data_IF_465771073181
#
_entry.id   IF_465771073181
#
_cell.length_a   1.000
_cell.length_b   1.000
_cell.length_c   1.000
_cell.angle_alpha   90.00
_cell.angle_beta   90.00
_cell.angle_gamma   90.00
#
_symmetry.space_group_name_H-M   'P 1'
#
loop_
_entity.id
_entity.type
_entity.pdbx_description
1 polymer ?
#
# COMPACT_ATOMS: atom_id res chain seq x y z
N UNK A 1 -7.80 -5.00 -12.00
CA UNK A 1 -8.32 -3.82 -11.14
C UNK A 1 -7.42 -2.39 -11.89
N UNK A 2 -8.23 -2.21 -12.41
CA UNK A 2 -7.38 0.03 -13.02
C UNK A 2 -8.06 0.87 -11.67
N UNK A 3 -6.84 1.39 -10.84
CA UNK A 3 -7.24 2.04 -10.05
C UNK A 3 -6.84 3.45 -10.72
N UNK A 4 -7.75 4.70 -10.53
CA UNK A 4 -7.63 5.93 -10.92
C UNK A 4 -7.14 6.58 -9.90
N UNK A 5 -5.67 7.41 -10.35
CA UNK A 5 -5.19 8.54 -9.54
C UNK A 5 -5.82 9.88 -9.53
N UNK A 6 -5.92 11.04 -8.68
CA UNK A 6 -6.25 11.87 -8.82
C UNK A 6 -4.80 12.87 -8.29
N UNK A 7 -4.42 14.09 -8.65
CA UNK A 7 -3.94 14.44 -7.65
C UNK A 7 -4.37 15.38 -6.92
N UNK A 8 -3.23 15.63 -5.72
CA UNK A 8 -3.24 15.63 -4.53
C UNK A 8 -4.16 16.98 -4.26
N UNK A 9 -3.70 18.15 -5.23
CA UNK A 9 -3.83 19.61 -5.27
C UNK A 9 -5.66 19.76 -5.28
N UNK A 10 -6.43 18.28 -6.17
CA UNK A 10 -7.67 18.48 -6.43
C UNK A 10 -8.40 17.72 -4.88
N UNK A 11 -7.78 16.87 -4.12
CA UNK A 11 -8.36 15.93 -3.23
C UNK A 11 -8.37 16.76 -2.00
N UNK A 12 -6.94 17.69 -1.70
CA UNK A 12 -7.20 18.19 -0.22
C UNK A 12 -8.43 19.20 -0.27
N UNK A 13 -8.59 20.01 -0.82
CA UNK A 13 -9.67 20.74 -0.85
C UNK A 13 -10.84 20.13 -0.58
N UNK A 14 -11.07 19.34 -1.76
CA UNK A 14 -12.33 18.46 -1.23
C UNK A 14 -12.46 17.79 0.03
N UNK A 15 -11.27 17.01 0.75
CA UNK A 15 -11.21 16.12 1.82
C UNK A 15 -11.33 17.35 2.94
N UNK A 16 -11.11 18.54 2.80
CA UNK A 16 -11.30 19.24 3.78
C UNK A 16 -12.92 20.39 4.08
N UNK A 17 -13.20 20.24 2.67
CA UNK A 17 -14.73 20.65 2.27
C UNK A 17 -16.00 19.52 3.38
N UNK A 18 -15.36 17.99 2.93
CA UNK A 18 -16.12 17.04 3.50
C UNK A 18 -15.79 17.15 4.77
N UNK A 19 -14.95 17.03 5.51
CA UNK A 19 -14.65 17.38 7.19
C UNK A 19 -15.54 18.55 7.82
N UNK A 20 -15.79 19.72 6.71
CA UNK A 20 -15.84 20.78 7.58
C UNK A 20 -17.75 20.69 7.41
N UNK A 21 -18.46 19.85 6.29
CA UNK A 21 -19.72 19.55 6.22
C UNK A 21 -20.26 18.79 7.28
N UNK A 22 -19.47 17.88 8.32
CA UNK A 22 -19.85 17.04 9.01
C UNK A 22 -19.76 17.58 10.65
N UNK A 23 -18.61 19.43 10.38
CA UNK A 23 -18.80 19.67 11.86
C UNK A 23 -17.15 19.59 12.29
N UNK A 24 -16.57 19.11 11.30
CA UNK A 24 -15.26 18.52 11.80
C UNK A 24 -14.05 19.71 11.00
N UNK A 25 -12.51 19.11 11.55
CA UNK A 25 -11.72 19.81 10.76
C UNK A 25 -10.41 18.76 10.51
N UNK A 26 -9.82 19.65 9.44
CA UNK A 26 -9.08 18.67 9.10
C UNK A 26 -7.71 19.91 8.09
N UNK A 27 -6.59 19.44 9.05
CA UNK A 27 -5.49 20.50 8.35
C UNK A 27 -5.05 19.81 6.47
N UNK A 28 -4.34 21.35 6.05
CA UNK A 28 -4.07 20.70 4.61
C UNK A 28 -2.89 19.97 4.66
N UNK A 29 -2.31 19.80 5.86
CA UNK A 29 -1.16 19.03 6.11
C UNK A 29 -1.94 17.28 6.25
N UNK A 30 -2.70 17.15 7.07
CA UNK A 30 -3.29 15.77 7.54
C UNK A 30 -4.09 15.41 6.11
N UNK A 31 -4.68 16.03 5.53
CA UNK A 31 -5.18 16.03 3.60
C UNK A 31 -4.29 15.69 3.33
N UNK A 32 -3.18 16.30 2.95
CA UNK A 32 -1.97 16.31 1.96
C UNK A 32 -1.42 13.84 2.55
N UNK A 33 -1.23 14.45 3.46
CA UNK A 33 -0.74 13.08 4.22
C UNK A 33 -1.39 11.74 3.84
N UNK A 34 -2.97 12.11 3.83
CA UNK A 34 -3.48 10.88 3.55
C UNK A 34 -3.95 10.35 1.92
N UNK A 35 -3.40 11.39 1.32
CA UNK A 35 -3.16 11.17 -0.39
C UNK A 35 -1.86 10.34 -0.43
N UNK A 36 -0.62 10.93 0.46
CA UNK A 36 0.54 10.33 0.28
C UNK A 36 0.43 9.15 0.31
N UNK A 37 0.28 8.46 1.72
CA UNK A 37 -0.48 7.84 2.36
C UNK A 37 -0.80 6.39 1.18
N UNK A 38 -1.83 6.33 0.84
CA UNK A 38 -2.62 5.53 -0.39
C UNK A 38 -1.87 5.93 -2.17
N UNK A 39 -1.04 7.11 -2.12
CA UNK A 39 -0.59 7.37 -3.49
C UNK A 39 -1.58 7.59 -4.38
N UNK A 40 -2.56 8.76 -3.82
CA UNK A 40 -3.95 9.31 -4.58
C UNK A 40 -4.88 8.54 -5.23
N UNK A 41 -4.47 7.01 -5.11
CA UNK A 41 -5.69 6.01 -5.59
C UNK A 41 -6.83 6.65 -5.03
N UNK A 42 -7.91 6.77 -5.85
CA UNK A 42 -9.31 7.38 -5.22
C UNK A 42 -9.91 6.50 -4.42
N UNK A 43 -10.28 5.49 -5.04
CA UNK A 43 -11.22 4.87 -3.78
C UNK A 43 -10.22 4.35 -2.77
N UNK A 44 -8.90 4.54 -2.24
CA UNK A 44 -8.09 3.94 -0.99
C UNK A 44 -8.36 6.05 -0.58
N UNK A 45 -8.53 6.73 -1.14
CA UNK A 45 -8.04 8.16 -0.78
C UNK A 45 -9.80 8.39 -0.33
N UNK A 46 -11.10 8.31 -0.98
CA UNK A 46 -12.39 8.12 -0.09
C UNK A 46 -12.06 7.64 1.24
N UNK A 47 -11.94 5.87 1.04
CA UNK A 47 -11.95 5.57 2.38
C UNK A 47 -10.98 5.11 3.22
N UNK A 48 -9.88 6.08 3.38
CA UNK A 48 -9.11 6.40 4.62
C UNK A 48 -9.35 7.70 4.96
N UNK A 49 -9.77 8.45 4.14
CA UNK A 49 -10.44 10.15 4.47
C UNK A 49 -11.69 9.71 5.52
N UNK A 50 -12.53 9.27 4.80
CA UNK A 50 -13.80 8.25 6.07
C UNK A 50 -13.52 7.89 7.16
N UNK A 51 -12.52 7.00 6.97
CA UNK A 51 -12.16 6.64 8.28
C UNK A 51 -11.23 7.15 9.12
N UNK A 52 -10.81 8.08 9.13
CA UNK A 52 -10.08 9.30 9.96
C UNK A 52 -11.21 10.34 10.01
N UNK A 53 -12.34 10.23 9.41
CA UNK A 53 -13.29 11.36 9.48
C UNK A 53 -14.04 10.73 11.03
N UNK A 54 -14.37 9.21 10.98
CA UNK A 54 -15.25 8.61 11.75
C UNK A 54 -14.14 8.21 13.02
N UNK A 55 -13.12 8.64 13.13
CA UNK A 55 -12.12 8.73 14.22
C UNK A 55 -11.96 9.85 15.24
N UNK A 56 -12.78 11.19 14.07
CA UNK A 56 -12.23 12.38 14.81
C UNK A 56 -13.62 12.89 15.30
N UNK A 57 -13.15 13.90 16.63
CA UNK A 57 -14.31 14.47 17.15
C UNK A 57 -14.54 15.78 16.70
N UNK A 58 -13.86 16.88 16.96
CA UNK A 58 -13.80 17.56 16.14
C UNK A 58 -12.54 18.48 15.35
N UNK A 59 -11.48 17.67 15.22
CA UNK A 59 -10.03 18.07 14.62
C UNK A 59 -9.29 16.87 14.44
N UNK A 60 -8.79 16.51 13.42
CA UNK A 60 -8.01 15.87 13.32
C UNK A 60 -6.36 15.94 13.76
N UNK A 61 -6.16 15.18 14.62
CA UNK A 61 -4.65 15.05 15.25
C UNK A 61 -3.89 13.10 14.56
N UNK A 62 -2.57 13.30 15.08
CA UNK A 62 -1.89 11.88 14.80
C UNK A 62 -2.53 10.58 15.26
N UNK A 63 -3.22 10.59 16.01
CA UNK A 63 -3.65 9.38 16.61
C UNK A 63 -5.24 9.09 15.80
N UNK A 64 -5.71 10.23 15.49
CA UNK A 64 -7.27 10.01 14.25
C UNK A 64 -6.40 9.48 13.11
N UNK A 65 -5.36 9.87 12.25
CA UNK A 65 -4.94 9.28 10.61
C UNK A 65 -4.58 8.23 11.26
N UNK A 66 -3.65 7.60 12.25
CA UNK A 66 -3.23 6.21 12.61
C UNK A 66 -4.53 5.16 12.92
N UNK A 67 -5.41 5.59 13.39
CA UNK A 67 -6.34 4.69 13.52
C UNK A 67 -7.53 4.02 12.27
N UNK A 68 -7.24 5.90 11.66
CA UNK A 68 -8.20 5.67 10.29
C UNK A 68 -7.31 4.33 9.46
N UNK A 69 -6.21 4.66 9.68
CA UNK A 69 -5.15 3.75 8.69
C UNK A 69 -5.32 2.41 9.10
N UNK A 70 -5.22 1.96 10.41
CA UNK A 70 -5.33 0.81 10.72
C UNK A 70 -6.47 0.40 10.44
N UNK A 71 -8.07 0.83 10.57
CA UNK A 71 -9.43 0.64 10.18
C UNK A 71 -8.69 0.24 8.45
N UNK A 72 -8.34 0.81 7.87
CA UNK A 72 -8.31 0.59 6.58
C UNK A 72 -7.63 -0.73 6.15
N UNK A 73 -6.62 -0.91 6.68
CA UNK A 73 -5.82 -2.74 6.80
C UNK A 73 -6.42 -3.53 7.45
N UNK A 74 -7.64 -3.26 7.94
CA UNK A 74 -8.25 -4.15 8.94
C UNK A 74 -9.27 -4.57 7.68
N UNK A 75 -10.11 -3.88 7.02
CA UNK A 75 -11.20 -3.81 6.14
C UNK A 75 -10.30 -4.47 4.61
N UNK A 76 -9.14 -4.35 4.77
CA UNK A 76 -8.66 -5.40 3.47
C UNK A 76 -8.10 -6.32 3.57
N UNK A 77 -7.74 -7.31 5.26
CA UNK A 77 -7.36 -7.86 5.55
C UNK A 77 -7.37 -9.14 5.23
N UNK A 78 -8.60 -9.34 4.90
CA UNK A 78 -9.34 -10.97 4.47
C UNK A 78 -8.63 -11.01 2.92
N UNK A 79 -8.58 -10.12 2.28
CA UNK A 79 -8.58 -10.42 0.73
C UNK A 79 -6.95 -10.57 0.88
N UNK A 80 -6.25 -9.42 1.40
CA UNK A 80 -4.62 -9.53 1.52
C UNK A 80 -4.58 -11.41 1.77
N UNK A 81 -4.55 -11.91 2.72
CA UNK A 81 -4.22 -12.89 3.34
C UNK A 81 -4.71 -13.83 2.26
N UNK A 82 -5.75 -14.06 1.74
CA UNK A 82 -6.10 -14.64 1.03
C UNK A 82 -5.02 -14.74 -0.58
N UNK A 83 -4.76 -13.40 -0.95
CA UNK A 83 -3.63 -13.16 -2.23
C UNK A 83 -2.38 -14.11 -1.41
N UNK A 84 -1.88 -13.84 -0.21
CA UNK A 84 -1.02 -14.44 0.29
C UNK A 84 -0.81 -15.67 0.73
N UNK A 85 -2.22 -16.54 0.98
CA UNK A 85 -2.21 -18.07 1.17
C UNK A 85 -1.55 -18.88 0.14
N UNK A 86 -0.85 -19.92 0.46
CA UNK A 86 -0.48 -21.14 0.08
C UNK A 86 1.11 -20.34 -1.03
N UNK A 87 1.78 -19.14 -0.26
CA UNK A 87 2.79 -18.66 -1.29
C UNK A 87 4.01 -19.31 -0.74
N UNK A 88 5.09 -19.58 -1.26
CA UNK A 88 6.37 -20.15 -0.90
C UNK A 88 7.35 -19.32 -0.17
N UNK A 89 7.94 -19.55 0.61
CA UNK A 89 9.28 -18.90 1.05
C UNK A 89 9.94 -18.50 0.05
N UNK A 90 10.15 -18.56 -0.80
CA UNK A 90 10.55 -17.50 -1.76
C UNK A 90 9.95 -16.47 -2.43
N UNK A 91 8.62 -16.73 -2.42
CA UNK A 91 7.65 -15.58 -3.14
C UNK A 91 7.70 -14.53 -2.05
N UNK A 92 7.53 -14.99 -0.91
CA UNK A 92 6.94 -13.75 0.56
C UNK A 92 8.33 -13.09 0.08
N UNK A 93 10.01 -13.90 0.73
CA UNK A 93 11.36 -12.89 -0.09
C UNK A 93 11.20 -12.27 -0.95
N UNK A 94 10.49 -12.85 -2.27
CA UNK A 94 10.45 -11.64 -3.26
C UNK A 94 9.16 -10.15 -2.91
N UNK A 95 8.35 -10.23 -1.98
CA UNK A 95 7.75 -9.51 -1.65
C UNK A 95 8.39 -8.45 -0.30
N UNK A 96 8.88 -9.24 0.62
CA UNK A 96 10.13 -8.38 0.86
C UNK A 96 10.71 -7.64 0.61
N UNK A 97 11.25 -7.85 -0.49
CA UNK A 97 12.62 -7.35 -0.54
C UNK A 97 12.26 -6.18 -1.91
N UNK A 98 10.90 -5.93 -2.48
CA UNK A 98 10.10 -5.37 -3.25
C UNK A 98 9.86 -3.92 -1.74
N UNK A 99 9.35 -4.94 -0.75
CA UNK A 99 8.81 -3.65 0.36
C UNK A 99 9.85 -3.05 0.93
N UNK A 100 11.21 -3.07 0.40
CA UNK A 100 12.34 -2.61 0.67
C UNK A 100 13.25 -2.17 -0.18
N UNK A 101 12.50 -1.24 -1.18
CA UNK A 101 12.75 -0.41 -2.00
C UNK A 101 13.43 -1.34 -2.83
N UNK A 102 13.59 -2.16 -3.29
CA UNK A 102 14.15 -3.35 -4.61
C UNK A 102 13.45 -3.48 -5.21
N UNK A 103 13.74 -2.87 -6.50
CA UNK A 103 12.52 -3.22 -7.46
C UNK A 103 13.23 -3.77 -8.63
N UNK A 104 15.20 -3.87 -8.95
CA UNK A 104 15.18 -4.50 -10.03
C UNK A 104 16.91 -5.17 -9.41
N UNK A 105 17.71 -5.47 -10.27
CA UNK A 105 19.02 -6.16 -10.11
C UNK A 105 18.70 -7.15 -8.98
N UNK A 106 18.09 -8.55 -8.97
CA UNK A 106 17.40 -9.51 -8.16
C UNK A 106 18.83 -10.28 -8.56
N UNK A 107 19.80 -10.37 -8.93
CA UNK A 107 20.58 -11.49 -8.70
C UNK A 107 22.15 -10.86 -8.48
N UNK A 108 22.17 -9.97 -7.94
CA UNK A 108 23.44 -9.35 -6.97
C UNK A 108 23.17 -9.91 -6.09
N UNK A 109 24.84 -10.60 -5.70
CA UNK A 109 24.74 -11.40 -4.51
C UNK A 109 24.65 -11.15 -2.99
N UNK A 110 24.60 -9.83 -3.03
CA UNK A 110 24.43 -9.31 -1.68
C UNK A 110 22.91 -9.11 -1.41
N UNK A 111 21.67 -9.49 -2.32
CA UNK A 111 20.65 -9.25 -2.56
C UNK A 111 20.03 -10.63 -2.00
N UNK A 112 20.86 -11.56 -3.24
CA UNK A 112 20.68 -13.27 -2.91
C UNK A 112 20.86 -13.71 -1.35
N UNK A 113 22.23 -13.36 -0.68
CA UNK A 113 22.57 -12.84 0.58
C UNK A 113 21.29 -12.54 1.42
N UNK A 114 20.72 -11.63 1.71
CA UNK A 114 19.49 -11.26 2.36
C UNK A 114 18.23 -11.59 2.27
N UNK A 115 17.72 -11.77 0.96
CA UNK A 115 16.62 -11.95 0.45
C UNK A 115 16.90 -13.43 -0.57
N UNK A 116 17.06 -14.82 0.41
CA UNK A 116 17.30 -16.37 -0.93
C UNK A 116 15.65 -15.98 -1.57
N UNK A 117 16.36 -16.30 -3.22
CA UNK A 117 15.03 -15.91 -4.02
C UNK A 117 15.48 -17.58 -4.63
N UNK A 118 16.58 -18.27 -4.45
CA UNK A 118 16.17 -19.65 -5.25
C UNK A 118 17.26 -19.29 -6.22
N UNK A 119 17.34 -20.14 -7.36
CA UNK A 119 18.46 -19.90 -8.77
C UNK A 119 17.63 -18.40 -9.52
N UNK A 120 18.93 -18.44 -10.51
CA UNK A 120 18.10 -17.16 -11.26
C UNK A 120 16.94 -17.69 -12.20
N UNK A 121 16.54 -18.86 -12.70
CA UNK A 121 15.67 -19.47 -12.86
C UNK A 121 14.36 -19.29 -12.19
N UNK A 122 14.55 -19.30 -10.77
CA UNK A 122 13.45 -19.39 -9.83
C UNK A 122 12.58 -17.87 -9.92
N UNK A 123 14.03 -16.75 -10.26
CA UNK A 123 13.20 -15.62 -9.83
C UNK A 123 11.97 -15.55 -11.37
N UNK A 124 12.42 -15.72 -12.29
CA UNK A 124 11.54 -15.89 -12.92
C UNK A 124 9.89 -16.50 -13.04
N UNK A 125 10.42 -17.19 -12.44
CA UNK A 125 9.20 -18.30 -11.78
C UNK A 125 8.10 -17.29 -10.79
N UNK A 126 9.24 -16.75 -9.62
CA UNK A 126 8.62 -16.11 -8.98
C UNK A 126 7.71 -14.77 -9.39
N UNK A 127 8.44 -14.01 -9.97
CA UNK A 127 7.46 -13.07 -10.60
C UNK A 127 6.76 -13.37 -11.56
N UNK A 128 6.54 -14.21 -12.30
CA UNK A 128 5.14 -14.82 -13.06
C UNK A 128 4.57 -15.34 -12.16
N UNK A 129 4.79 -16.09 -11.12
CA UNK A 129 3.40 -16.18 -10.01
C UNK A 129 2.69 -15.44 -9.63
N UNK A 130 3.84 -14.33 -8.96
CA UNK A 130 3.23 -12.95 -8.44
C UNK A 130 2.15 -12.52 -9.20
N UNK A 131 2.92 -12.03 -10.34
CA UNK A 131 1.89 -11.36 -11.70
C UNK A 131 0.45 -12.26 -11.95
N UNK A 132 0.50 -13.44 -12.08
CA UNK A 132 -0.68 -14.04 -12.26
C UNK A 132 -1.38 -13.74 -10.59
N UNK A 133 -0.76 -13.98 -9.59
CA UNK A 133 -2.03 -13.33 -8.87
C UNK A 133 -2.02 -12.10 -8.63
N UNK A 134 -2.01 -10.99 -9.21
CA UNK A 134 -2.16 -9.39 -9.14
C UNK A 134 -1.38 -9.15 -8.30
N UNK A 135 -0.36 -9.54 -7.60
CA UNK A 135 0.21 -8.68 -6.31
C UNK A 135 1.50 -7.54 -6.85
N UNK A 136 1.85 -8.38 -7.65
CA UNK A 136 3.21 -7.39 -8.88
C UNK A 136 2.77 -7.07 -9.86
N UNK A 137 3.61 -5.70 -10.24
CA UNK A 137 3.26 -5.45 -11.65
C UNK A 137 4.77 -4.83 -12.12
N UNK A 138 5.28 -5.09 -13.70
CA UNK A 138 6.05 -5.05 -14.48
C UNK A 138 6.23 -4.02 -14.57
N UNK A 139 7.21 -2.78 -14.91
CA UNK A 139 7.08 -1.39 -15.86
C UNK A 139 8.84 -1.50 -16.19
N UNK A 140 8.86 -0.03 -17.02
CA UNK A 140 10.22 -0.09 -17.51
C UNK A 140 11.09 0.05 -16.40
N UNK A 141 10.46 0.55 -15.40
CA UNK A 141 11.69 0.82 -14.28
C UNK A 141 12.11 -0.10 -12.97
N UNK A 142 10.94 -0.83 -13.42
CA UNK A 142 11.58 -2.52 -12.32
C UNK A 142 10.08 -3.15 -12.29
N UNK A 143 10.34 -3.69 -11.22
CA UNK A 143 9.41 -4.57 -10.43
C UNK A 143 8.78 -4.02 -9.06
N UNK A 144 7.76 -3.97 -9.06
CA UNK A 144 6.50 -2.93 -8.22
C UNK A 144 5.42 -3.69 -7.54
N UNK A 145 4.90 -3.72 -6.44
CA UNK A 145 3.58 -4.47 -5.70
C UNK A 145 2.61 -3.34 -6.74
N UNK A 146 1.72 -3.83 -6.90
CA UNK A 146 0.47 -3.62 -7.31
C UNK A 146 -0.49 -2.63 -6.42
N UNK A 147 -0.55 -2.85 -5.32
CA UNK A 147 -1.30 -2.02 -4.62
C UNK A 147 -0.44 -1.45 -3.51
N UNK A 148 -0.52 -0.09 -3.38
CA UNK A 148 0.08 0.17 -2.22
C UNK A 148 -0.58 0.21 -1.08
N UNK A 149 -1.74 -0.52 -0.55
CA UNK A 149 -2.39 -0.79 0.56
C UNK A 149 -1.92 -2.19 1.20
N UNK A 150 -2.19 -2.71 -0.13
CA UNK A 150 -1.22 -3.90 0.34
C UNK A 150 0.16 -4.37 0.91
N UNK A 151 1.18 -3.37 0.31
CA UNK A 151 2.59 -2.64 0.83
C UNK A 151 2.23 -2.49 1.97
N UNK A 152 1.82 -1.97 2.47
CA UNK A 152 0.84 -0.85 4.28
C UNK A 152 0.41 -2.17 4.81
N UNK A 153 0.04 -3.03 4.69
CA UNK A 153 -0.56 -4.61 4.73
C UNK A 153 0.69 -5.39 5.57
N UNK A 154 1.06 -5.78 4.18
CA UNK A 154 2.14 -6.89 4.27
C UNK A 154 3.59 -6.38 5.50
N UNK A 155 4.01 -4.79 5.12
CA UNK A 155 4.96 -4.55 6.24
C UNK A 155 4.65 -5.15 7.75
N UNK A 156 3.40 -4.54 7.90
CA UNK A 156 2.84 -4.40 8.93
C UNK A 156 2.72 -5.60 10.05
N UNK A 157 2.31 -6.36 9.17
CA UNK A 157 1.48 -8.24 9.35
C UNK A 157 2.71 -9.41 9.14
N UNK A 158 3.56 -9.37 8.08
CA UNK A 158 4.54 -10.13 7.43
C UNK A 158 5.52 -10.20 7.89
N UNK A 159 6.38 -8.27 7.86
CA UNK A 159 8.01 -8.23 8.48
C UNK A 159 7.76 -7.84 9.73
#
# INVERSE_FOLDING_TARGET
LHLECIPTEYWVPFICSRFEKYGKHISKEYATRICEIVKNYSSYVQQLAWNVMAETEKEVDEDCLQNGINTLLQQCSSLFIQQTEGLTTYQLNFIRLLCNDIHSGFTVQSIADTYPLGSKSNIERIKKALENREIITTTKDGVFLADCVFELWFKKEMM
#
